data_IF_477258294667
#
_entry.id   IF_477258294667
#
_cell.length_a   1.000
_cell.length_b   1.000
_cell.length_c   1.000
_cell.angle_alpha   90.00
_cell.angle_beta   90.00
_cell.angle_gamma   90.00
#
_symmetry.space_group_name_H-M   'P 1'
#
loop_
_entity.id
_entity.type
_entity.pdbx_description
1 polymer ?
#
# COMPACT_ATOMS: atom_id res chain seq x y z
N UNK A 1 -8.10 -5.56 -3.21
CA UNK A 1 -6.86 -5.30 -4.01
C UNK A 1 -7.16 -5.62 -5.25
N UNK A 2 -6.66 -4.30 -5.88
CA UNK A 2 -7.04 -4.58 -7.49
C UNK A 2 -6.64 -5.76 -8.35
N UNK A 3 -6.56 -5.46 -9.68
CA UNK A 3 -5.80 -6.83 -10.60
C UNK A 3 -4.13 -6.80 -11.09
N UNK A 4 -3.66 -6.08 -10.54
CA UNK A 4 -2.34 -5.62 -10.50
C UNK A 4 -1.33 -6.61 -9.86
N UNK A 5 -1.93 -6.77 -8.86
CA UNK A 5 -1.06 -7.60 -8.03
C UNK A 5 -0.96 -8.90 -8.58
N UNK A 6 -1.95 -9.53 -8.86
CA UNK A 6 -1.87 -10.44 -9.49
C UNK A 6 -1.22 -10.53 -10.81
N UNK A 7 -1.22 -9.86 -11.71
CA UNK A 7 -0.49 -9.66 -12.89
C UNK A 7 0.89 -9.37 -12.83
N UNK A 8 1.28 -8.83 -11.60
CA UNK A 8 2.65 -8.42 -11.38
C UNK A 8 3.89 -9.83 -10.72
N UNK A 9 2.69 -10.33 -9.71
CA UNK A 9 3.07 -11.83 -9.00
C UNK A 9 3.43 -12.57 -10.06
N UNK A 10 2.51 -12.53 -11.15
CA UNK A 10 2.26 -13.88 -12.10
C UNK A 10 3.81 -13.39 -13.41
N UNK A 11 3.79 -12.16 -13.24
CA UNK A 11 5.22 -11.44 -13.78
C UNK A 11 6.44 -11.61 -13.68
N UNK A 12 6.86 -12.37 -12.11
CA UNK A 12 7.96 -11.89 -11.40
C UNK A 12 8.19 -10.40 -10.82
N UNK A 13 7.32 -9.97 -10.76
CA UNK A 13 7.25 -8.68 -10.35
C UNK A 13 7.88 -7.09 -11.14
N UNK A 14 7.70 -7.59 -12.13
CA UNK A 14 8.54 -6.88 -13.33
C UNK A 14 7.22 -6.22 -13.91
N UNK A 15 7.39 -5.05 -14.88
CA UNK A 15 7.12 -3.97 -15.69
C UNK A 15 7.04 -4.39 -17.11
N UNK A 16 6.21 -3.94 -18.17
CA UNK A 16 6.21 -4.26 -19.08
C UNK A 16 7.43 -4.18 -20.34
N UNK A 17 8.21 -2.81 -19.34
CA UNK A 17 9.94 -2.66 -19.83
C UNK A 17 10.64 -3.28 -19.37
N UNK A 18 10.37 -4.65 -18.68
CA UNK A 18 11.26 -5.44 -17.64
C UNK A 18 11.90 -5.05 -16.87
N UNK A 19 11.93 -4.10 -16.28
CA UNK A 19 12.64 -3.56 -14.96
C UNK A 19 11.29 -3.71 -14.15
N UNK A 20 11.65 -3.69 -13.11
CA UNK A 20 11.04 -4.37 -11.66
C UNK A 20 10.05 -3.23 -11.65
N UNK A 21 8.91 -3.83 -10.47
CA UNK A 21 7.83 -2.36 -10.14
C UNK A 21 8.59 -1.66 -9.04
N UNK A 22 7.74 -0.40 -8.88
CA UNK A 22 8.46 0.68 -8.03
C UNK A 22 8.15 0.25 -6.76
N UNK A 23 8.64 0.10 -5.90
CA UNK A 23 8.68 -0.32 -4.39
C UNK A 23 8.02 -1.67 -4.81
N UNK A 24 9.18 -2.36 -5.38
CA UNK A 24 8.57 -4.26 -5.06
C UNK A 24 9.36 -4.90 -4.21
N UNK A 25 10.29 -4.38 -3.10
CA UNK A 25 10.21 -4.99 -1.76
C UNK A 25 8.73 -4.47 -0.74
N UNK A 26 7.87 -3.60 -0.76
CA UNK A 26 7.35 -2.83 -0.07
C UNK A 26 6.07 -3.81 -0.38
N UNK A 27 6.45 -3.53 -1.68
CA UNK A 27 4.85 -5.19 -2.63
C UNK A 27 4.91 -6.13 -2.16
N UNK A 28 6.24 -6.73 -2.71
CA UNK A 28 6.30 -8.31 -1.99
C UNK A 28 6.10 -8.76 -0.89
N UNK A 29 6.17 -7.77 0.39
CA UNK A 29 6.01 -7.98 1.89
C UNK A 29 5.03 -7.88 2.14
N UNK A 30 3.65 -7.03 1.63
CA UNK A 30 2.13 -6.47 1.91
C UNK A 30 1.36 -7.65 0.95
N UNK A 31 2.69 -8.55 -0.39
CA UNK A 31 1.34 -9.72 -0.70
C UNK A 31 1.36 -10.81 -0.23
N UNK A 32 2.75 -10.95 0.64
CA UNK A 32 2.53 -12.07 1.53
C UNK A 32 2.06 -12.02 3.31
N UNK A 33 1.89 -10.83 3.28
CA UNK A 33 1.39 -10.57 4.53
C UNK A 33 -0.58 -10.93 4.58
N UNK A 34 -0.62 -10.52 3.28
CA UNK A 34 -2.42 -10.79 2.75
C UNK A 34 -2.77 -11.94 2.48
N UNK A 35 -2.01 -13.00 2.60
CA UNK A 35 -1.72 -14.39 2.55
C UNK A 35 -2.56 -14.85 3.91
N UNK A 36 -1.88 -14.02 4.49
CA UNK A 36 -2.09 -14.79 6.36
C UNK A 36 -3.53 -14.09 7.14
N UNK A 37 -3.55 -13.18 6.40
CA UNK A 37 -4.84 -12.79 6.63
C UNK A 37 -6.25 -12.46 5.71
N UNK A 38 -6.97 -12.03 5.72
CA UNK A 38 -8.56 -12.08 5.24
C UNK A 38 -9.28 -11.01 5.44
N UNK A 39 -8.33 -9.67 4.49
CA UNK A 39 -8.28 -8.17 4.24
C UNK A 39 -9.57 -8.22 3.24
N UNK A 40 -10.47 -6.98 3.40
CA UNK A 40 -11.55 -6.33 2.81
C UNK A 40 -10.97 -4.80 2.78
N UNK A 41 -10.48 -4.41 1.15
CA UNK A 41 -9.96 -2.95 1.06
C UNK A 41 -11.42 -2.27 0.67
N UNK A 42 -11.60 -1.12 1.39
CA UNK A 42 -12.62 -0.26 1.32
C UNK A 42 -11.77 0.85 0.77
N UNK A 43 -12.27 1.40 -0.53
CA UNK A 43 -11.88 3.25 -0.83
C UNK A 43 -12.56 3.95 -0.01
N UNK A 44 -12.02 5.21 0.10
CA UNK A 44 -13.23 6.19 0.88
C UNK A 44 -12.76 7.70 -0.09
N UNK A 45 -13.39 8.34 0.34
CA UNK A 45 -13.34 9.65 -0.04
C UNK A 45 -11.92 10.07 1.24
N UNK A 46 -10.84 11.09 0.58
CA UNK A 46 -10.48 11.99 1.21
C UNK A 46 -11.04 12.89 2.22
N UNK A 47 -10.71 13.03 3.30
CA UNK A 47 -11.45 13.96 4.37
C UNK A 47 -12.75 13.90 4.55
N UNK A 48 -13.28 12.81 4.54
CA UNK A 48 -14.30 12.18 4.69
C UNK A 48 -15.39 12.22 6.27
N UNK A 49 -14.45 12.57 6.90
CA UNK A 49 -14.78 12.36 8.45
C UNK A 49 -14.34 11.21 9.15
N UNK A 50 -13.64 10.15 8.22
CA UNK A 50 -13.86 8.76 8.97
C UNK A 50 -12.36 8.72 9.84
N UNK A 51 -13.40 8.65 11.31
CA UNK A 51 -11.92 8.90 12.05
C UNK A 51 -11.23 8.14 12.59
N UNK A 52 -10.93 6.91 12.03
CA UNK A 52 -9.89 5.95 11.92
C UNK A 52 -8.92 6.63 10.86
N UNK A 53 -9.60 7.26 9.71
CA UNK A 53 -8.56 7.26 8.32
C UNK A 53 -8.17 8.98 8.98
N UNK A 54 -8.25 10.10 9.76
CA UNK A 54 -8.29 10.56 10.04
C UNK A 54 -6.97 10.93 11.21
N UNK A 55 -7.27 10.14 11.82
CA UNK A 55 -5.99 9.20 13.08
C UNK A 55 -4.86 8.95 12.03
N UNK A 56 -5.39 7.79 11.33
CA UNK A 56 -3.98 7.68 10.69
C UNK A 56 -3.08 8.57 9.92
N UNK A 57 -4.28 9.42 9.21
CA UNK A 57 -3.09 11.08 8.79
C UNK A 57 -2.49 11.69 9.61
N UNK A 58 -3.37 12.06 10.50
CA UNK A 58 -2.50 13.00 11.83
C UNK A 58 -1.41 12.23 12.26
N UNK A 59 -1.39 10.79 12.25
CA UNK A 59 -0.53 9.92 13.13
C UNK A 59 0.72 9.61 11.95
N UNK A 60 0.48 9.90 10.44
CA UNK A 60 1.66 10.06 9.24
C UNK A 60 2.02 10.88 9.46
N UNK A 61 1.37 12.37 9.11
CA UNK A 61 1.78 13.65 9.58
C UNK A 61 3.09 14.17 10.46
N UNK A 62 2.68 13.82 11.73
CA UNK A 62 3.36 13.42 12.57
C UNK A 62 4.86 12.89 12.96
N UNK A 63 4.72 11.59 12.30
CA UNK A 63 5.68 10.70 12.05
C UNK A 63 7.08 11.35 11.00
N UNK A 64 5.87 11.93 9.87
CA UNK A 64 7.10 12.90 9.20
C UNK A 64 7.86 13.88 9.97
N UNK A 65 7.29 14.51 10.23
CA UNK A 65 7.66 15.99 11.13
C UNK A 65 8.93 15.45 12.36
N UNK A 66 8.81 14.29 12.86
CA UNK A 66 9.59 13.76 13.71
C UNK A 66 11.34 13.73 12.76
N UNK A 67 10.98 13.33 11.15
CA UNK A 67 11.82 12.90 11.04
C UNK A 67 13.03 14.23 10.24
N UNK A 68 12.23 15.29 9.91
CA UNK A 68 12.92 16.75 10.16
C UNK A 68 13.55 17.77 10.70
N UNK A 69 13.20 16.95 12.05
CA UNK A 69 13.88 18.02 13.30
C UNK A 69 14.81 17.43 13.55
#
# INVERSE_FOLDING_TARGET
MNSWIKTWRKNGWKTANGGDVKNKDLIVELDKLLEKVKVHFKHVAGHAGIYGNEKADELARNGALRYIA
#
